data_IF_412057794275
#
_entry.id   IF_412057794275
#
_cell.length_a   1.000
_cell.length_b   1.000
_cell.length_c   1.000
_cell.angle_alpha   90.00
_cell.angle_beta   90.00
_cell.angle_gamma   90.00
#
_symmetry.space_group_name_H-M   'P 1'
#
loop_
_entity.id
_entity.type
_entity.pdbx_description
1 polymer ?
#
# COMPACT_ATOMS: atom_id res chain seq x y z
N UNK A 1 -23.43 -15.14 6.85
CA UNK A 1 -22.19 -15.35 6.11
C UNK A 1 -21.35 -14.24 7.40
N UNK A 2 -20.71 -15.23 8.10
CA UNK A 2 -19.77 -15.12 9.33
C UNK A 2 -18.69 -13.96 8.57
N UNK A 3 -18.61 -12.89 8.79
CA UNK A 3 -17.34 -12.02 8.92
C UNK A 3 -16.28 -12.51 10.11
N UNK A 4 -15.26 -13.47 9.36
CA UNK A 4 -14.50 -13.31 10.70
C UNK A 4 -13.57 -12.21 11.10
N UNK A 5 -14.63 -11.97 12.60
CA UNK A 5 -14.14 -10.65 13.17
C UNK A 5 -12.58 -11.11 14.15
N UNK A 6 -12.24 -12.01 14.21
CA UNK A 6 -10.70 -12.83 14.81
C UNK A 6 -9.64 -12.24 13.94
N UNK A 7 -9.65 -11.16 13.01
CA UNK A 7 -8.14 -10.86 13.15
C UNK A 7 -7.71 -9.61 14.00
N UNK A 8 -8.02 -9.82 15.24
CA UNK A 8 -7.46 -8.75 16.20
C UNK A 8 -5.67 -9.64 16.42
N UNK A 9 -5.88 -9.63 15.07
CA UNK A 9 -3.74 -10.07 15.43
C UNK A 9 -3.12 -9.00 15.77
N UNK A 10 -2.39 -9.73 17.48
CA UNK A 10 -1.91 -8.81 18.06
C UNK A 10 -0.78 -7.73 17.11
N UNK A 11 -1.45 -6.67 17.14
CA UNK A 11 -0.70 -5.39 16.54
C UNK A 11 0.08 -5.20 17.34
N UNK A 12 1.93 -5.81 17.01
CA UNK A 12 2.38 -5.06 17.38
C UNK A 12 3.06 -3.66 16.81
N UNK A 13 2.82 -2.75 17.29
CA UNK A 13 2.93 -1.19 16.76
C UNK A 13 4.28 -1.04 16.53
N UNK A 14 5.14 -1.73 17.35
CA UNK A 14 6.81 -1.90 16.71
C UNK A 14 7.48 -2.04 15.26
N UNK A 15 6.37 -3.23 15.36
CA UNK A 15 6.58 -4.32 13.88
C UNK A 15 5.99 -3.32 12.73
N UNK A 16 4.65 -2.83 12.97
CA UNK A 16 4.01 -2.05 12.18
C UNK A 16 4.71 -0.70 11.63
N UNK A 17 5.45 -0.18 12.56
CA UNK A 17 6.03 1.14 12.60
C UNK A 17 7.34 0.59 11.53
N UNK A 18 7.73 -0.40 11.32
CA UNK A 18 9.46 -0.78 11.06
C UNK A 18 8.31 -1.10 9.46
N UNK A 19 7.52 -1.96 9.30
CA UNK A 19 6.80 -2.42 7.90
C UNK A 19 6.43 -1.21 7.52
N UNK A 20 5.48 0.15 8.01
CA UNK A 20 5.81 1.49 7.57
C UNK A 20 7.06 2.46 6.73
N UNK A 21 7.87 2.07 7.84
CA UNK A 21 9.16 2.79 7.63
C UNK A 21 9.81 2.39 6.12
N UNK A 22 10.01 1.04 6.33
CA UNK A 22 10.52 0.25 5.38
C UNK A 22 9.66 0.64 4.06
N UNK A 23 8.38 0.41 3.75
CA UNK A 23 7.42 0.41 2.76
C UNK A 23 7.64 2.10 2.34
N UNK A 24 7.70 3.00 3.37
CA UNK A 24 8.42 4.24 3.11
C UNK A 24 9.71 4.59 2.27
N UNK A 25 10.18 3.99 2.78
CA UNK A 25 12.03 3.68 2.21
C UNK A 25 12.08 3.06 0.78
N UNK A 26 10.85 2.00 0.22
CA UNK A 26 10.76 1.15 -0.89
C UNK A 26 10.09 2.49 -1.32
N UNK A 27 8.82 2.55 -1.06
CA UNK A 27 8.30 4.15 -2.10
C UNK A 27 9.28 4.90 -2.46
N UNK A 28 10.49 6.03 -1.80
CA UNK A 28 11.22 6.62 -1.68
C UNK A 28 11.92 6.23 -3.17
N UNK A 29 12.60 4.83 -3.14
CA UNK A 29 13.31 4.05 -3.95
C UNK A 29 12.75 3.68 -5.29
N UNK A 30 11.16 3.70 -5.48
CA UNK A 30 10.45 3.24 -6.48
C UNK A 30 10.67 1.77 -7.10
N UNK A 31 10.85 1.15 -5.43
CA UNK A 31 10.95 -0.54 -5.56
C UNK A 31 10.14 -1.18 -4.97
N UNK A 32 8.63 -0.69 -5.84
CA UNK A 32 7.79 -1.53 -5.37
C UNK A 32 7.94 -2.88 -6.03
N UNK A 33 7.24 -3.77 -5.41
CA UNK A 33 7.57 -5.12 -5.76
C UNK A 33 6.12 -5.34 -6.74
N UNK A 34 6.32 -5.94 -8.16
CA UNK A 34 5.56 -5.97 -9.79
C UNK A 34 4.24 -7.00 -9.00
N UNK A 35 4.63 -7.89 -7.96
CA UNK A 35 3.51 -8.60 -7.71
C UNK A 35 2.58 -8.64 -6.81
N UNK A 36 2.61 -7.11 -5.87
CA UNK A 36 1.64 -6.91 -5.10
C UNK A 36 1.21 -5.71 -5.36
N UNK A 37 -0.23 -5.62 -4.51
CA UNK A 37 -1.30 -4.69 -4.25
C UNK A 37 -1.07 -3.67 -3.21
N UNK A 38 -0.73 -2.32 -3.52
CA UNK A 38 -0.82 -1.71 -1.95
C UNK A 38 -1.68 -0.84 -2.20
N UNK A 39 -2.24 -0.92 -0.61
CA UNK A 39 -3.33 0.09 0.00
C UNK A 39 -2.73 1.27 0.76
N UNK A 40 -3.40 2.34 0.42
CA UNK A 40 -2.81 3.48 1.15
C UNK A 40 -4.41 4.23 1.97
N UNK A 41 -3.81 3.90 3.33
CA UNK A 41 -5.12 4.93 4.15
C UNK A 41 -4.92 6.48 4.64
N UNK A 42 -3.16 6.43 4.28
CA UNK A 42 -2.74 7.50 4.36
C UNK A 42 -2.06 9.04 3.28
N UNK A 43 -2.64 10.02 3.68
CA UNK A 43 -2.76 11.23 2.54
C UNK A 43 -1.18 11.51 2.28
N UNK A 44 0.01 11.56 3.24
CA UNK A 44 1.26 11.71 2.58
C UNK A 44 1.56 10.28 1.96
N UNK A 45 1.35 9.39 2.25
CA UNK A 45 2.15 7.82 1.74
C UNK A 45 1.21 7.71 0.10
N UNK A 46 0.22 8.30 0.01
CA UNK A 46 -0.70 8.34 -1.16
C UNK A 46 0.49 9.01 -2.16
N UNK A 47 0.29 10.77 -1.60
CA UNK A 47 0.68 11.42 -2.31
C UNK A 47 2.07 11.52 -2.97
N UNK A 48 2.88 10.61 -2.18
CA UNK A 48 4.63 10.49 -2.42
C UNK A 48 4.46 9.10 -3.42
N UNK A 49 3.43 8.01 -3.27
CA UNK A 49 3.71 7.23 -4.23
C UNK A 49 2.55 7.37 -6.02
N UNK A 50 1.43 8.04 -5.90
CA UNK A 50 0.56 8.37 -6.75
C UNK A 50 1.59 9.31 -7.67
N UNK A 51 2.37 10.26 -7.47
CA UNK A 51 3.21 11.23 -8.17
C UNK A 51 4.81 10.23 -9.08
N UNK A 52 4.72 8.37 -8.63
CA UNK A 52 5.88 8.37 -9.51
C UNK A 52 5.26 6.93 -10.03
N UNK A 53 3.71 6.84 -10.08
CA UNK A 53 3.26 5.59 -10.97
C UNK A 53 3.74 5.78 -12.78
N UNK A 54 3.78 4.56 -13.07
CA UNK A 54 4.01 4.18 -14.06
C UNK A 54 2.80 4.19 -15.16
N UNK A 55 2.75 4.11 -15.91
CA UNK A 55 1.79 3.74 -17.40
C UNK A 55 1.23 2.61 -17.42
N UNK A 56 2.46 1.83 -16.75
CA UNK A 56 1.71 0.00 -16.89
C UNK A 56 1.40 0.08 -15.29
N UNK A 57 1.21 0.66 -14.58
CA UNK A 57 1.03 0.67 -12.98
C UNK A 57 -1.26 0.95 -12.98
N UNK A 58 -1.75 0.34 -12.60
CA UNK A 58 -2.88 0.84 -12.22
C UNK A 58 -3.04 1.69 -10.56
N UNK A 59 -2.78 3.08 -10.76
CA UNK A 59 -3.37 3.57 -9.65
C UNK A 59 -4.46 4.05 -9.82
N UNK A 60 -5.11 4.18 -8.48
CA UNK A 60 -6.46 5.26 -8.41
C UNK A 60 -7.39 4.72 -7.04
N UNK A 61 -8.52 5.57 -7.16
CA UNK A 61 -9.11 4.96 -5.45
C UNK A 61 -10.22 3.75 -6.12
N UNK A 62 -10.28 2.71 -6.25
CA UNK A 62 -11.39 1.79 -6.27
C UNK A 62 -12.34 1.67 -4.89
N UNK A 63 -13.71 2.19 -4.84
CA UNK A 63 -14.42 1.80 -3.94
C UNK A 63 -14.10 2.45 -2.62
N UNK A 64 -14.05 3.62 -2.44
CA UNK A 64 -13.41 4.60 -1.68
C UNK A 64 -11.61 4.38 -1.22
N UNK A 65 -10.79 3.19 -1.75
CA UNK A 65 -9.70 2.56 -1.70
C UNK A 65 -8.40 3.20 -2.40
N UNK A 66 -7.68 3.90 -1.86
CA UNK A 66 -6.64 4.43 -2.88
C UNK A 66 -5.52 3.24 -2.88
N UNK A 67 -5.53 2.57 -4.43
CA UNK A 67 -4.43 1.52 -4.61
C UNK A 67 -3.77 1.97 -5.44
N UNK A 68 -2.30 1.57 -5.10
CA UNK A 68 -1.44 1.67 -6.83
C UNK A 68 -0.82 -0.71 -6.80
N UNK A 69 -1.43 -0.90 -7.91
CA UNK A 69 -0.72 -1.95 -8.74
C UNK A 69 0.02 -1.84 -9.81
N UNK A 70 0.99 -2.31 -9.44
CA UNK A 70 2.43 -2.30 -10.60
C UNK A 70 2.05 -3.15 -11.59
N UNK A 71 2.14 -3.04 -12.64
CA UNK A 71 2.34 -4.22 -14.03
C UNK A 71 0.42 -4.45 -13.90
N UNK A 72 -0.28 -4.04 -13.51
CA UNK A 72 -1.95 -3.97 -13.84
C UNK A 72 -2.15 -3.84 -15.13
N UNK A 73 -2.12 -5.66 -15.95
CA UNK A 73 -2.33 -5.40 -17.42
C UNK A 73 -3.88 -6.02 -17.39
#
# INVERSE_FOLDING_TARGET
>A
MTVNAGYFGRADNAKIDRVRRDLALSLSRNELSRDALYVFEDDPLWALASGRVSKADLAGEVDGLRIIAPNFR
#
